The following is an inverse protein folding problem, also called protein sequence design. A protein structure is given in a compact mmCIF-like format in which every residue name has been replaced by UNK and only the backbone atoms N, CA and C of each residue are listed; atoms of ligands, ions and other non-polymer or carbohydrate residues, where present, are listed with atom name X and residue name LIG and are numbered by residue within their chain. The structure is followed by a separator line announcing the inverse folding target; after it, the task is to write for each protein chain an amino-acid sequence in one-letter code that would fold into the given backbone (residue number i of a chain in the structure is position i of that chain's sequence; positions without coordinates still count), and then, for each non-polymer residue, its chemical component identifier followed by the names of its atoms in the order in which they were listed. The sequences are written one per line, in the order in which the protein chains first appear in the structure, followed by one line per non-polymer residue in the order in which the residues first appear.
data_IF_013955928710
#
_entry.id   IF_013955928710
#
_cell.length_a   1.000
_cell.length_b   1.000
_cell.length_c   1.000
_cell.angle_alpha   90.00
_cell.angle_beta   90.00
_cell.angle_gamma   90.00
#
_symmetry.space_group_name_H-M   'P 1'
#
loop_
_entity.id
_entity.type
_entity.pdbx_description
1 polymer ?
#
# COMPACT_ATOMS: atom_id res chain seq x y z
N UNK A 1 -15.87 -1.51 -2.91
CA UNK A 1 -16.56 -2.33 -4.25
C UNK A 1 -15.76 -3.65 -4.06
N UNK A 2 -17.35 -4.81 -4.52
CA UNK A 2 -16.38 -5.90 -3.63
C UNK A 2 -15.40 -6.63 -4.84
N UNK A 3 -14.60 -7.34 -4.47
CA UNK A 3 -13.49 -8.26 -6.16
C UNK A 3 -14.71 -8.84 -6.66
N UNK A 4 -15.80 -9.52 -6.10
CA UNK A 4 -16.55 -10.59 -6.72
C UNK A 4 -17.40 -10.31 -8.16
N UNK A 5 -17.47 -8.55 -7.67
CA UNK A 5 -17.98 -8.18 -8.37
C UNK A 5 -16.91 -7.05 -9.84
N UNK A 6 -15.51 -7.15 -9.67
CA UNK A 6 -14.38 -6.89 -10.42
C UNK A 6 -14.39 -7.70 -11.79
N UNK A 7 -14.75 -7.92 -12.55
CA UNK A 7 -14.04 -8.30 -13.90
C UNK A 7 -12.60 -7.71 -14.45
N UNK A 8 -11.75 -7.04 -14.36
CA UNK A 8 -10.98 -6.56 -14.72
C UNK A 8 -9.83 -7.50 -14.28
N UNK A 9 -9.64 -8.57 -13.25
CA UNK A 9 -8.42 -9.48 -13.11
C UNK A 9 -9.13 -10.19 -14.70
N UNK A 10 -9.67 -10.49 -14.93
CA UNK A 10 -10.02 -11.80 -15.72
C UNK A 10 -9.27 -11.86 -17.26
N UNK A 11 -8.42 -10.64 -17.66
CA UNK A 11 -7.48 -10.51 -18.61
C UNK A 11 -6.01 -9.99 -18.04
N UNK A 12 -5.96 -10.03 -16.67
CA UNK A 12 -4.88 -9.39 -16.48
C UNK A 12 -3.54 -11.34 -15.93
N UNK A 13 -2.59 -11.26 -16.01
CA UNK A 13 -1.48 -11.59 -15.90
C UNK A 13 -1.14 -11.92 -14.01
N UNK A 14 -1.51 -10.85 -13.45
CA UNK A 14 -1.44 -10.85 -11.82
C UNK A 14 -2.46 -10.70 -11.42
N UNK A 15 -3.15 -11.37 -10.31
CA UNK A 15 -4.21 -11.48 -9.57
C UNK A 15 -4.51 -10.52 -8.73
N UNK A 16 -6.01 -10.27 -9.36
CA UNK A 16 -6.64 -8.53 -8.28
C UNK A 16 -5.76 -8.45 -7.31
N UNK A 17 -6.09 -9.62 -6.58
CA UNK A 17 -6.00 -9.27 -4.96
C UNK A 17 -4.44 -8.98 -4.53
N UNK A 18 -3.65 -8.88 -5.50
CA UNK A 18 -2.28 -9.07 -5.04
C UNK A 18 -2.19 -7.09 -5.37
N UNK A 19 -3.37 -6.27 -6.09
CA UNK A 19 -3.30 -5.00 -6.33
C UNK A 19 -3.88 -4.33 -5.28
N UNK A 20 -4.94 -4.33 -4.40
CA UNK A 20 -5.67 -4.12 -3.04
C UNK A 20 -5.38 -4.22 -1.94
N UNK A 21 -4.83 -4.06 -0.85
CA UNK A 21 -5.48 -4.37 0.30
C UNK A 21 -6.33 -3.59 1.51
N UNK A 22 -7.37 -4.24 1.80
CA UNK A 22 -8.13 -2.76 2.76
C UNK A 22 -8.72 -3.70 4.00
N UNK A 23 -8.35 -2.43 4.87
CA UNK A 23 -8.58 -3.11 6.31
C UNK A 23 -9.27 -1.88 7.48
N UNK A 24 -10.33 -1.95 8.12
CA UNK A 24 -10.61 -0.92 8.77
C UNK A 24 -10.14 -0.95 9.99
N UNK A 25 -10.43 0.47 10.35
CA UNK A 25 -9.88 0.89 11.56
C UNK A 25 -10.93 2.08 12.26
N UNK A 26 -10.87 1.90 14.13
CA UNK A 26 -11.66 2.85 14.57
C UNK A 26 -10.68 4.38 15.07
N UNK A 27 -9.10 4.02 14.95
CA UNK A 27 -8.40 5.31 14.71
C UNK A 27 -8.80 6.83 13.83
N UNK A 28 -8.24 7.66 14.53
CA UNK A 28 -8.74 8.52 13.08
C UNK A 28 -8.08 8.72 12.04
N UNK A 29 -8.33 9.40 10.90
CA UNK A 29 -7.36 9.40 9.66
C UNK A 29 -5.92 10.29 9.92
N UNK A 30 -5.86 11.32 10.68
CA UNK A 30 -4.55 11.57 11.34
C UNK A 30 -3.51 10.42 11.39
N UNK A 31 -4.20 9.99 12.76
CA UNK A 31 -3.34 8.94 13.73
C UNK A 31 -3.34 7.76 12.63
N UNK A 32 -4.20 7.43 11.37
CA UNK A 32 -3.82 6.55 10.81
C UNK A 32 -2.87 6.80 9.69
N UNK A 33 -2.78 7.83 9.05
CA UNK A 33 -1.83 8.13 8.73
C UNK A 33 -0.48 8.30 9.09
N UNK A 34 -0.93 8.80 10.42
CA UNK A 34 0.71 8.77 10.84
C UNK A 34 1.82 7.62 11.62
N UNK A 35 1.00 6.44 11.81
CA UNK A 35 1.14 5.38 11.94
C UNK A 35 1.74 4.74 10.99
N UNK A 36 1.37 4.36 9.44
CA UNK A 36 1.45 4.01 8.42
C UNK A 36 2.73 4.48 7.71
N UNK A 37 2.82 5.98 7.84
CA UNK A 37 4.30 6.96 7.45
C UNK A 37 5.32 6.32 8.55
N UNK A 38 4.83 6.08 9.55
CA UNK A 38 6.11 5.42 10.33
C UNK A 38 6.68 4.12 10.30
N UNK A 39 5.90 3.24 9.78
CA UNK A 39 5.83 2.01 9.56
C UNK A 39 6.69 2.01 8.76
N UNK A 40 6.31 2.68 7.26
CA UNK A 40 6.77 2.69 6.23
C UNK A 40 8.22 3.28 6.49
N UNK A 41 8.24 4.62 6.74
CA UNK A 41 9.49 4.88 7.05
C UNK A 41 10.75 4.08 7.92
N UNK A 42 10.40 3.23 8.47
CA UNK A 42 10.99 2.71 9.34
C UNK A 42 11.73 1.00 8.31
N UNK A 43 10.52 0.94 7.42
CA UNK A 43 11.19 -0.02 6.19
C UNK A 43 12.04 0.13 5.46
N UNK A 44 12.67 1.42 5.66
CA UNK A 44 13.20 2.02 4.00
C UNK A 44 12.17 2.76 3.12
N UNK A 45 10.83 2.78 3.50
CA UNK A 45 10.00 3.52 2.03
C UNK A 45 10.27 4.88 1.77
N UNK A 46 10.35 5.66 1.01
CA UNK A 46 10.02 6.71 1.17
C UNK A 46 8.21 7.23 1.06
N UNK A 47 8.01 8.19 1.91
CA UNK A 47 6.56 8.77 2.02
C UNK A 47 6.42 10.21 1.47
N UNK A 48 4.74 10.06 0.89
CA UNK A 48 4.44 11.72 0.32
C UNK A 48 3.18 11.54 1.05
N UNK A 49 2.52 12.68 1.81
CA UNK A 49 1.64 12.73 2.31
C UNK A 49 0.81 13.86 1.35
N UNK A 50 -0.06 13.75 1.36
CA UNK A 50 -1.23 14.75 0.50
C UNK A 50 -2.12 14.40 1.59
N UNK A 51 -3.44 15.23 0.94
CA UNK A 51 -4.37 16.19 1.48
C UNK A 51 -5.47 14.96 2.32
N UNK A 52 -5.62 13.76 1.41
CA UNK A 52 -6.58 12.81 1.86
C UNK A 52 -5.76 11.33 1.51
N UNK A 53 -4.68 11.07 0.98
CA UNK A 53 -4.15 10.28 0.53
C UNK A 53 -2.32 10.02 0.84
N UNK A 54 -2.07 9.13 0.85
CA UNK A 54 -0.54 8.65 1.37
C UNK A 54 0.03 7.92 -0.09
N UNK A 55 0.95 8.41 -0.57
CA UNK A 55 2.25 7.67 -1.76
C UNK A 55 3.33 7.19 -0.64
N UNK A 56 3.36 5.46 -0.90
CA UNK A 56 4.41 4.93 -0.50
C UNK A 56 5.34 4.67 -1.48
N UNK A 57 6.89 4.95 -1.29
CA UNK A 57 7.56 5.09 -2.45
C UNK A 57 8.72 4.01 -2.00
N UNK A 58 9.03 2.66 -3.35
CA UNK A 58 10.85 2.68 -3.26
C UNK A 58 11.68 2.89 -4.26
N UNK A 59 12.61 3.34 -4.03
CA UNK A 59 13.89 3.17 -5.13
C UNK A 59 14.87 2.70 -4.88
N UNK A 60 15.04 1.56 -5.36
CA UNK A 60 16.28 0.88 -5.22
C UNK A 60 17.53 1.52 -5.80
N UNK A 61 18.02 2.93 -5.44
CA UNK A 61 19.20 3.23 -6.23
C UNK A 61 20.48 2.53 -5.12
N UNK A 62 20.29 1.09 -5.01
CA UNK A 62 21.50 0.66 -4.29
C UNK A 62 21.57 -1.21 -4.12
N UNK A 63 22.00 -1.30 -5.63
CA UNK A 63 23.50 -1.86 -5.96
C UNK A 63 24.36 -2.22 -7.80
N UNK A 64 25.14 -1.18 -7.63
CA UNK A 64 25.91 -1.20 -8.85
C UNK A 64 26.58 -2.44 -8.50
N UNK A 65 25.70 -3.75 -9.21
CA UNK A 65 26.65 -4.83 -9.93
C UNK A 65 25.93 -4.69 -11.41
N UNK A 66 27.13 -4.85 -12.25
CA UNK A 66 27.11 -4.66 -14.05
C UNK A 66 26.12 -5.98 -14.67
N UNK A 67 25.25 -6.59 -13.61
CA UNK A 67 24.45 -7.95 -14.22
C UNK A 67 22.62 -7.83 -13.82
N UNK A 68 22.22 -6.71 -12.85
CA UNK A 68 20.66 -6.66 -12.33
C UNK A 68 20.40 -5.71 -12.61
N UNK A 69 19.68 -5.38 -14.12
CA UNK A 69 19.45 -3.69 -14.99
C UNK A 69 17.95 -3.54 -14.34
N UNK A 70 17.44 -4.29 -12.90
CA UNK A 70 16.44 -4.18 -12.50
C UNK A 70 15.93 -3.02 -11.56
N UNK A 71 16.03 -1.62 -12.13
CA UNK A 71 15.95 -0.67 -11.20
C UNK A 71 14.36 -0.59 -10.81
N UNK A 72 13.47 -1.96 -9.78
CA UNK A 72 12.67 -2.05 -9.50
C UNK A 72 12.30 -0.77 -8.90
N UNK A 73 11.64 0.11 -9.59
CA UNK A 73 10.37 1.36 -9.03
C UNK A 73 9.15 0.47 -8.69
N UNK A 74 9.07 1.16 -6.95
CA UNK A 74 7.64 0.59 -6.39
C UNK A 74 6.94 1.16 -5.74
N UNK A 75 5.42 1.40 -6.80
CA UNK A 75 4.75 2.93 -5.87
C UNK A 75 3.22 2.47 -5.50
N UNK A 76 2.65 2.50 -4.28
CA UNK A 76 2.15 2.25 -3.52
C UNK A 76 1.07 3.55 -3.53
N UNK A 77 -0.10 3.47 -3.21
CA UNK A 77 -1.24 4.56 -2.73
C UNK A 77 -1.67 4.23 -2.17
N UNK A 78 -1.96 4.88 -0.76
CA UNK A 78 -2.61 4.77 0.54
C UNK A 78 -3.80 5.46 0.93
N UNK A 79 -5.61 5.33 0.61
CA UNK A 79 -5.95 6.07 0.74
C UNK A 79 -6.97 5.94 2.14
N UNK A 80 -7.78 6.77 3.27
CA UNK A 80 -8.27 6.59 4.30
C UNK A 80 -9.99 7.03 3.57
N UNK A 81 -11.05 6.03 4.02
CA UNK A 81 -12.34 6.53 3.82
C UNK A 81 -12.71 6.29 5.42
N UNK A 82 -13.82 7.17 5.22
CA UNK A 82 -14.76 7.23 6.52
C UNK A 82 -15.86 5.97 6.20
N UNK A 83 -16.44 5.14 6.66
CA UNK A 83 -17.66 4.33 6.52
C UNK A 83 -18.57 4.81 7.91
N UNK A 84 -18.41 5.76 9.24
CA UNK A 84 -19.10 6.42 10.17
C UNK A 84 -18.50 6.85 10.93
N UNK A 85 -19.02 7.78 11.70
CA UNK A 85 -18.40 8.38 13.03
C UNK A 85 -17.46 7.83 13.90
N UNK A 86 -17.02 6.89 13.41
CA UNK A 86 -15.74 5.87 14.46
C UNK A 86 -14.95 5.02 13.16
N UNK A 87 -15.37 4.36 12.63
CA UNK A 87 -14.73 3.98 11.80
C UNK A 87 -14.51 4.04 10.12
N UNK A 88 -13.44 3.72 9.68
CA UNK A 88 -12.73 4.24 8.72
C UNK A 88 -12.32 3.01 8.41
N UNK A 89 -11.88 2.91 6.71
CA UNK A 89 -11.12 2.38 5.89
C UNK A 89 -10.06 2.59 5.55
N UNK A 90 -8.93 1.75 5.32
CA UNK A 90 -7.56 2.17 5.31
C UNK A 90 -7.81 0.73 3.96
N UNK A 91 -7.41 1.87 2.65
CA UNK A 91 -7.04 0.95 1.44
C UNK A 91 -5.90 1.54 0.55
N UNK A 92 -5.24 0.12 0.65
CA UNK A 92 -3.52 0.21 -0.01
C UNK A 92 -3.39 -0.09 -1.16
N UNK A 93 -3.40 0.71 -2.80
CA UNK A 93 -3.25 0.29 -3.84
C UNK A 93 -1.77 -0.04 -4.69
N UNK A 94 -1.61 -1.37 -4.68
CA UNK A 94 -0.64 -1.12 -5.83
C UNK A 94 -0.94 -0.59 -6.98
N UNK A 95 0.26 0.48 -7.94
CA UNK A 95 0.26 1.32 -8.88
C UNK A 95 0.91 0.71 -9.85
N UNK A 96 2.56 0.57 -9.58
CA UNK A 96 3.75 -0.14 -10.08
C UNK A 96 4.91 -0.62 -9.24
N UNK A 97 5.35 -1.67 -9.93
CA UNK A 97 6.85 -2.65 -9.20
C UNK A 97 6.67 -3.89 -9.56
N UNK A 98 7.33 -4.50 -8.35
CA UNK A 98 7.21 -6.19 -8.27
C UNK A 98 6.03 -6.50 -7.33
N UNK A 99 5.47 -7.59 -7.55
CA UNK A 99 4.45 -8.43 -6.46
C UNK A 99 5.17 -8.65 -5.63
N UNK A 100 6.61 -8.99 -5.38
CA UNK A 100 6.83 -9.67 -4.50
C UNK A 100 7.27 -8.82 -3.37
N UNK A 101 7.32 -7.29 -3.50
CA UNK A 101 7.66 -6.19 -2.95
C UNK A 101 6.32 -5.53 -2.14
N UNK A 102 5.17 -5.58 -2.64
CA UNK A 102 4.02 -5.74 -2.16
C UNK A 102 3.24 -6.27 -1.62
N UNK A 103 3.58 -7.41 -1.24
CA UNK A 103 3.63 -8.70 -0.16
C UNK A 103 4.59 -8.50 1.34
N UNK A 104 5.53 -7.28 0.91
CA UNK A 104 6.42 -6.71 2.73
C UNK A 104 5.17 -5.21 3.17
N UNK A 105 4.83 -5.03 1.71
CA UNK A 105 3.64 -3.95 2.04
C UNK A 105 2.45 -4.09 2.89
N UNK A 106 2.03 -5.42 2.76
CA UNK A 106 1.03 -6.17 3.23
C UNK A 106 1.04 -6.42 4.86
N UNK A 107 2.57 -6.24 5.28
CA UNK A 107 2.68 -6.14 6.91
C UNK A 107 2.65 -4.85 7.24
N UNK A 108 2.05 -3.63 6.57
CA UNK A 108 1.97 -2.34 7.34
C UNK A 108 0.59 -2.51 7.81
N UNK A 109 -0.22 -3.37 7.76
CA UNK A 109 -1.31 -4.03 8.53
C UNK A 109 -0.79 -3.87 9.64
N UNK A 110 -1.67 -2.70 10.48
CA UNK A 110 -1.71 -3.04 12.30
C UNK A 110 -2.22 -4.34 12.26
N UNK A 111 -0.95 -5.35 13.27
CA UNK A 111 -1.21 -6.38 13.87
C UNK A 111 -2.21 -6.62 14.85
N UNK A 112 -3.45 -6.67 14.70
CA UNK A 112 -4.62 -6.93 15.73
C UNK A 112 -5.02 -5.69 16.41
N UNK A 113 -6.02 -4.74 16.40
CA UNK A 113 -6.64 -4.31 17.16
C UNK A 113 -7.99 -4.63 16.62
N UNK A 114 -8.85 -5.87 16.69
CA UNK A 114 -10.02 -6.39 16.93
C UNK A 114 -10.70 -6.57 18.57
#
# INVERSE_FOLDING_TARGET
MASSLDLSGFFEEEEVSQRKIRFTSTHEPEELFSKIENSATHMGFKVQRGQSKLKVMQNCTGSKSPKNKDSTSFLVCTEVFELGPSLYVVEIKKSHGDPAVYRQVKLLQPTADL
#
